data_IF_073696166770
#
_entry.id   IF_073696166770
#
_cell.length_a   1.000
_cell.length_b   1.000
_cell.length_c   1.000
_cell.angle_alpha   90.00
_cell.angle_beta   90.00
_cell.angle_gamma   90.00
#
_symmetry.space_group_name_H-M   'P 1'
#
loop_
_entity.id
_entity.type
_entity.pdbx_description
1 polymer ?
#
# COMPACT_ATOMS: atom_id res chain seq x y z
N UNK A 1 -12.04 -10.85 53.59
CA UNK A 1 -10.80 -10.08 52.71
C UNK A 1 -10.93 -10.29 51.25
N UNK A 2 -11.17 -11.56 50.66
CA UNK A 2 -11.16 -11.94 49.24
C UNK A 2 -12.91 -11.68 49.20
N UNK A 3 -13.83 -11.44 49.56
CA UNK A 3 -14.98 -10.51 49.06
C UNK A 3 -15.07 -9.16 49.09
N UNK A 4 -14.21 -8.71 49.25
CA UNK A 4 -14.18 -6.94 49.22
C UNK A 4 -13.00 -6.40 48.19
N UNK A 5 -12.70 -7.86 47.27
CA UNK A 5 -11.80 -7.37 45.92
C UNK A 5 -12.72 -7.68 45.10
N UNK A 6 -13.84 -8.43 44.89
CA UNK A 6 -15.08 -8.77 43.95
C UNK A 6 -15.58 -7.32 43.90
N UNK A 7 -15.88 -6.12 44.13
CA UNK A 7 -16.41 -5.25 44.20
C UNK A 7 -15.75 -4.18 43.59
N UNK A 8 -14.41 -3.92 43.54
CA UNK A 8 -13.75 -3.08 42.81
C UNK A 8 -13.44 -2.88 41.25
N UNK A 9 -12.70 -4.86 40.90
CA UNK A 9 -13.15 -4.44 39.69
C UNK A 9 -13.77 -6.30 39.18
N UNK A 10 -15.25 -5.95 38.91
CA UNK A 10 -15.39 -7.58 38.43
C UNK A 10 -14.49 -8.63 37.47
N UNK A 11 -14.34 -9.64 38.43
CA UNK A 11 -13.77 -11.08 37.30
C UNK A 11 -14.97 -11.00 35.97
N UNK A 12 -15.67 -10.53 35.62
CA UNK A 12 -16.89 -10.15 34.65
C UNK A 12 -16.67 -8.69 33.89
N UNK A 13 -15.43 -8.97 33.49
CA UNK A 13 -15.01 -8.94 32.28
C UNK A 13 -14.99 -9.98 31.03
N UNK A 14 -16.26 -10.05 29.84
CA UNK A 14 -16.40 -11.37 29.39
C UNK A 14 -15.77 -12.55 28.96
N UNK A 15 -15.06 -13.19 29.58
CA UNK A 15 -14.16 -14.44 29.36
C UNK A 15 -15.14 -15.46 28.71
N UNK A 16 -16.82 -14.72 28.68
CA UNK A 16 -17.68 -16.03 27.89
C UNK A 16 -17.94 -15.54 26.65
N UNK A 17 -17.44 -15.40 25.67
CA UNK A 17 -17.66 -15.27 24.29
C UNK A 17 -16.85 -15.77 23.38
N UNK A 18 -16.98 -16.54 22.45
CA UNK A 18 -16.73 -17.37 21.41
C UNK A 18 -15.52 -16.80 20.78
N UNK A 19 -14.25 -16.61 21.98
CA UNK A 19 -13.11 -17.22 21.53
C UNK A 19 -12.92 -18.63 21.95
N UNK A 20 -12.51 -19.59 21.42
CA UNK A 20 -12.31 -20.83 22.57
C UNK A 20 -11.37 -20.61 23.27
N UNK A 21 -11.67 -20.82 24.53
CA UNK A 21 -10.84 -20.46 25.95
C UNK A 21 -9.51 -21.32 26.16
N UNK A 22 -9.15 -20.51 25.18
CA UNK A 22 -7.73 -21.45 24.82
C UNK A 22 -6.47 -20.60 26.00
N UNK A 23 -6.33 -20.36 26.51
CA UNK A 23 -5.94 -19.91 27.81
C UNK A 23 -6.51 -20.99 28.87
N UNK A 24 -7.77 -20.89 29.26
CA UNK A 24 -8.28 -21.87 30.27
C UNK A 24 -8.32 -23.61 29.01
N UNK A 25 -7.97 -23.84 28.15
CA UNK A 25 -7.57 -25.15 27.59
C UNK A 25 -5.97 -25.71 27.58
N UNK A 26 -5.41 -24.39 27.55
CA UNK A 26 -3.99 -24.49 27.83
C UNK A 26 -4.09 -24.28 29.15
N UNK A 27 -4.30 -23.74 30.10
CA UNK A 27 -4.32 -23.73 32.07
C UNK A 27 -4.49 -25.54 32.31
N UNK A 28 -5.67 -25.87 31.70
CA UNK A 28 -6.12 -27.14 31.86
C UNK A 28 -5.27 -28.46 31.30
N UNK A 29 -4.14 -28.35 30.43
CA UNK A 29 -3.67 -28.94 30.22
C UNK A 29 -2.24 -29.11 30.73
N UNK A 30 -1.42 -27.91 31.21
CA UNK A 30 -0.63 -27.80 32.28
C UNK A 30 -0.62 -28.09 33.54
N UNK A 31 -2.32 -28.46 33.88
CA UNK A 31 -2.32 -28.34 35.36
C UNK A 31 -1.85 -30.27 35.55
N UNK A 32 -0.90 -30.02 36.68
CA UNK A 32 -0.33 -31.78 36.65
C UNK A 32 -1.22 -32.46 37.53
N UNK A 33 -2.07 -33.04 37.19
CA UNK A 33 -3.13 -33.82 38.09
C UNK A 33 -2.64 -34.32 39.04
N UNK A 34 -1.26 -34.88 39.16
CA UNK A 34 -0.49 -35.75 40.27
C UNK A 34 -0.52 -34.76 41.40
N UNK A 35 0.49 -33.82 40.95
CA UNK A 35 0.70 -32.74 42.60
C UNK A 35 -0.41 -31.79 42.92
N UNK A 36 -1.64 -31.26 41.89
CA UNK A 36 -2.55 -30.25 41.60
C UNK A 36 -1.85 -28.76 41.57
N UNK A 37 -0.55 -28.92 41.04
CA UNK A 37 0.20 -27.55 40.81
C UNK A 37 -0.75 -26.74 39.76
N UNK A 38 -1.21 -25.75 39.60
CA UNK A 38 -1.59 -24.98 38.98
C UNK A 38 -0.34 -24.39 38.19
N UNK A 39 -0.59 -24.00 36.63
CA UNK A 39 0.56 -23.66 35.99
C UNK A 39 0.35 -22.07 36.22
N UNK A 40 1.61 -21.06 35.89
CA UNK A 40 1.93 -20.01 36.54
C UNK A 40 2.04 -19.29 34.91
N UNK A 41 1.54 -17.81 34.92
CA UNK A 41 1.67 -17.00 33.81
C UNK A 41 2.34 -16.97 32.74
N UNK A 42 4.05 -17.39 32.71
CA UNK A 42 4.95 -17.98 32.43
C UNK A 42 4.44 -19.23 31.47
N UNK A 43 4.02 -20.35 32.16
CA UNK A 43 4.09 -21.64 31.30
C UNK A 43 2.86 -21.45 30.72
N UNK A 44 1.70 -20.34 30.74
CA UNK A 44 0.59 -20.13 30.24
C UNK A 44 1.30 -19.63 28.80
N UNK A 45 1.76 -18.59 28.83
CA UNK A 45 2.22 -17.42 27.61
C UNK A 45 2.93 -18.26 26.50
N UNK A 46 3.87 -19.39 27.30
CA UNK A 46 4.71 -19.89 26.24
C UNK A 46 4.00 -20.86 25.69
N UNK A 47 2.96 -21.42 25.84
CA UNK A 47 2.30 -22.49 25.14
C UNK A 47 0.98 -21.53 24.31
N UNK A 48 0.93 -20.58 23.96
CA UNK A 48 -0.08 -19.92 23.38
C UNK A 48 0.72 -19.56 21.90
N UNK A 49 -0.28 -19.63 21.19
CA UNK A 49 1.27 -19.10 19.55
C UNK A 49 0.35 -18.20 19.12
N UNK A 50 0.96 -17.67 17.97
CA UNK A 50 0.94 -16.31 17.20
C UNK A 50 -0.99 -15.88 16.93
N UNK A 51 -1.12 -17.28 16.30
CA UNK A 51 -2.61 -16.78 16.26
C UNK A 51 -3.50 -16.15 17.32
N UNK A 52 -3.66 -17.24 18.36
CA UNK A 52 -4.15 -16.65 19.74
C UNK A 52 -3.68 -14.86 19.99
N UNK A 53 -2.85 -14.66 19.86
CA UNK A 53 -2.01 -13.22 19.86
C UNK A 53 -2.53 -12.36 18.64
N UNK A 54 -2.89 -12.95 17.57
CA UNK A 54 -3.63 -11.83 16.28
C UNK A 54 -4.87 -12.01 17.18
N UNK A 55 -5.33 -12.73 17.03
CA UNK A 55 -6.90 -12.97 17.80
C UNK A 55 -7.64 -11.98 18.84
N UNK A 56 -6.37 -11.59 19.87
CA UNK A 56 -6.64 -10.86 20.64
C UNK A 56 -6.50 -9.40 20.32
N UNK A 57 -5.89 -9.18 19.33
CA UNK A 57 -5.90 -7.87 18.48
C UNK A 57 -6.94 -7.41 17.33
N UNK A 58 -7.24 -8.23 16.54
CA UNK A 58 -7.69 -8.67 15.28
C UNK A 58 -8.89 -8.61 14.85
N UNK A 59 -9.75 -9.27 16.60
CA UNK A 59 -10.63 -9.52 16.45
C UNK A 59 -11.90 -8.28 16.36
N UNK A 60 -13.08 -8.91 15.70
CA UNK A 60 -14.36 -7.60 15.53
C UNK A 60 -14.98 -7.60 16.51
N UNK A 61 -14.79 -8.37 17.98
CA UNK A 61 -15.50 -8.52 18.57
C UNK A 61 -15.34 -6.99 19.53
N UNK A 62 -16.49 -6.66 20.47
CA UNK A 62 -16.39 -5.41 21.05
C UNK A 62 -16.13 -5.16 22.09
N UNK A 63 -15.94 -6.64 22.99
CA UNK A 63 -14.92 -6.34 24.22
C UNK A 63 -13.22 -6.82 23.65
N UNK A 64 -12.85 -6.99 23.05
CA UNK A 64 -11.54 -6.96 22.44
C UNK A 64 -11.34 -5.77 22.34
N UNK A 65 -12.00 -4.64 21.66
CA UNK A 65 -12.01 -3.27 21.60
C UNK A 65 -12.29 -2.56 22.59
N UNK A 66 -12.88 -3.04 23.55
CA UNK A 66 -12.90 -2.64 25.14
C UNK A 66 -11.01 -2.73 25.53
N UNK A 67 -10.53 -3.89 25.71
CA UNK A 67 -9.78 -4.48 26.15
C UNK A 67 -8.74 -3.68 25.73
N UNK A 68 -8.42 -3.63 24.68
CA UNK A 68 -7.64 -3.00 23.88
C UNK A 68 -7.50 -1.30 24.17
N UNK A 69 -8.48 -0.31 24.77
CA UNK A 69 -8.79 0.98 24.97
C UNK A 69 -8.52 1.36 26.36
N UNK A 70 -8.61 0.04 27.08
CA UNK A 70 -8.22 -0.10 28.49
C UNK A 70 -6.58 -0.35 28.87
N UNK A 71 -5.82 -1.52 28.14
CA UNK A 71 -5.06 -2.08 28.57
C UNK A 71 -3.79 -2.58 27.46
N UNK A 72 -4.39 -3.10 26.70
CA UNK A 72 -3.55 -3.57 25.20
C UNK A 72 -3.22 -2.29 24.62
N UNK A 73 -3.60 -1.20 24.52
CA UNK A 73 -2.85 -0.21 24.04
C UNK A 73 -1.45 0.20 24.16
N UNK A 74 -1.44 0.33 25.84
CA UNK A 74 0.02 0.49 26.30
C UNK A 74 1.26 -0.46 25.82
N UNK A 75 0.79 -1.64 25.50
CA UNK A 75 1.78 -2.45 24.78
C UNK A 75 2.50 -2.05 23.52
N UNK A 76 1.56 -1.14 22.43
CA UNK A 76 2.11 -0.79 21.68
C UNK A 76 2.19 0.76 21.56
N UNK A 77 3.33 1.47 22.61
CA UNK A 77 3.51 2.50 22.69
C UNK A 77 3.48 3.27 21.04
N UNK A 78 4.23 2.62 20.17
CA UNK A 78 4.30 3.27 18.86
C UNK A 78 3.44 3.53 17.91
N UNK A 79 2.31 2.81 18.61
CA UNK A 79 1.14 2.57 17.20
C UNK A 79 -0.41 2.81 18.17
N UNK A 80 -1.10 3.70 18.35
CA UNK A 80 -2.32 3.63 19.14
C UNK A 80 -4.01 2.77 18.39
N UNK A 81 -3.49 2.98 16.85
CA UNK A 81 -4.92 2.83 16.43
C UNK A 81 -4.61 0.85 16.44
N UNK A 82 -5.71 0.44 16.93
CA UNK A 82 -5.68 -1.36 17.13
C UNK A 82 -5.96 -1.78 15.40
N UNK A 83 -6.55 -0.96 14.66
CA UNK A 83 -6.93 -1.49 13.57
C UNK A 83 -5.80 -2.12 12.51
N UNK A 84 -4.81 -1.01 12.55
CA UNK A 84 -3.24 -0.91 11.85
C UNK A 84 -2.59 -1.70 12.40
N UNK A 85 -2.42 -2.30 14.40
CA UNK A 85 -1.70 -3.21 14.49
C UNK A 85 -1.82 -4.64 14.66
N UNK A 86 -3.64 -4.71 14.33
CA UNK A 86 -4.37 -5.98 14.10
C UNK A 86 -4.31 -6.69 12.76
N UNK A 87 -3.67 -5.39 12.15
CA UNK A 87 -3.75 -6.14 10.25
C UNK A 87 -2.04 -6.42 9.86
N UNK A 88 -0.99 -5.63 10.45
CA UNK A 88 0.38 -5.93 10.91
C UNK A 88 0.57 -7.09 11.36
N UNK A 89 -0.21 -7.62 12.47
CA UNK A 89 0.39 -9.07 13.02
C UNK A 89 -1.01 -9.94 12.03
N UNK A 90 -1.50 -9.87 11.74
CA UNK A 90 -2.13 -10.74 10.32
C UNK A 90 -1.40 -10.67 9.24
N UNK A 91 -0.86 -9.75 8.76
CA UNK A 91 0.54 -10.05 8.07
C UNK A 91 1.68 -11.05 8.53
N UNK A 92 1.62 -11.05 9.29
CA UNK A 92 3.37 -11.50 10.22
C UNK A 92 2.74 -12.88 10.18
N UNK A 93 1.51 -13.26 10.53
CA UNK A 93 0.70 -14.35 10.64
C UNK A 93 0.43 -15.29 9.29
N UNK A 94 0.07 -14.61 8.47
CA UNK A 94 0.23 -15.33 6.90
C UNK A 94 1.47 -15.26 6.60
N UNK A 95 2.33 -14.56 6.44
CA UNK A 95 3.68 -14.56 6.37
C UNK A 95 4.54 -15.97 6.54
N UNK A 96 4.14 -16.02 8.59
CA UNK A 96 4.89 -17.08 9.32
C UNK A 96 4.44 -18.59 9.04
N UNK A 97 2.73 -18.40 8.51
CA UNK A 97 2.41 -19.89 7.97
C UNK A 97 3.15 -19.98 6.58
N UNK A 98 3.15 -19.73 5.71
CA UNK A 98 3.62 -19.57 4.78
C UNK A 98 4.78 -20.39 4.45
N UNK A 99 5.65 -19.28 5.47
CA UNK A 99 7.19 -20.26 5.46
C UNK A 99 6.76 -21.54 6.12
N UNK A 100 5.94 -21.61 7.30
CA UNK A 100 6.00 -22.97 7.77
C UNK A 100 5.45 -24.15 6.89
N UNK A 101 4.61 -23.67 6.28
CA UNK A 101 4.05 -24.78 5.32
C UNK A 101 4.63 -24.96 4.13
N UNK A 102 5.92 -24.18 3.63
CA UNK A 102 6.59 -24.09 2.24
C UNK A 102 5.89 -23.78 1.21
N UNK A 103 5.14 -23.23 1.47
CA UNK A 103 4.17 -22.09 0.76
C UNK A 103 5.25 -21.24 -0.63
N UNK A 104 4.67 -21.45 -1.96
CA UNK A 104 5.17 -20.36 -2.78
C UNK A 104 5.31 -18.94 -2.06
N UNK A 105 6.78 -18.45 -2.25
CA UNK A 105 6.82 -17.23 -1.99
C UNK A 105 7.27 -16.06 -3.20
N UNK A 106 7.36 -16.85 -4.19
CA UNK A 106 7.61 -16.02 -5.33
C UNK A 106 6.74 -14.64 -6.02
N UNK A 107 6.11 -14.12 -5.17
CA UNK A 107 5.19 -12.95 -5.35
C UNK A 107 5.44 -12.08 -3.98
N UNK A 108 5.96 -12.56 -3.15
CA UNK A 108 6.73 -12.30 -1.67
C UNK A 108 7.85 -11.37 -1.51
N UNK A 109 7.70 -9.77 -1.28
CA UNK A 109 8.59 -8.71 -1.50
C UNK A 109 9.61 -8.95 0.25
N UNK A 110 10.78 -9.92 0.40
CA UNK A 110 11.33 -9.94 1.75
C UNK A 110 11.54 -8.86 1.94
N UNK A 111 11.85 -7.71 1.61
CA UNK A 111 12.95 -6.48 2.06
C UNK A 111 11.22 -5.40 2.81
N UNK A 112 9.96 -5.73 2.14
CA UNK A 112 8.79 -5.20 2.26
C UNK A 112 8.70 -5.98 3.64
N UNK A 113 8.66 -7.05 3.92
CA UNK A 113 8.03 -8.00 4.73
C UNK A 113 8.78 -8.18 5.97
N UNK A 114 10.19 -7.64 5.91
CA UNK A 114 11.37 -7.47 6.69
C UNK A 114 10.89 -6.12 7.33
N UNK A 115 10.53 -5.23 6.44
CA UNK A 115 10.35 -3.78 6.92
C UNK A 115 8.71 -3.79 7.99
N UNK A 116 7.42 -4.29 7.17
CA UNK A 116 6.58 -4.78 8.13
C UNK A 116 6.97 -5.12 9.77
N UNK A 117 7.67 -6.50 9.64
CA UNK A 117 8.00 -7.19 10.68
C UNK A 117 8.87 -5.72 11.75
N UNK A 118 9.33 -5.44 11.58
CA UNK A 118 10.69 -4.37 12.23
C UNK A 118 9.81 -3.05 12.47
N UNK A 119 9.22 -2.67 11.64
CA UNK A 119 8.05 -1.56 11.91
C UNK A 119 6.80 -2.27 13.35
N UNK A 120 6.65 -2.94 13.10
CA UNK A 120 5.99 -3.79 14.38
C UNK A 120 6.63 -3.95 15.50
N UNK A 121 7.64 -4.59 15.58
CA UNK A 121 8.61 -4.89 16.55
C UNK A 121 8.89 -3.08 17.32
N UNK A 122 8.85 -2.05 16.40
CA UNK A 122 9.24 -0.71 16.83
C UNK A 122 8.27 -0.34 17.49
N UNK A 123 6.93 -0.62 17.17
CA UNK A 123 6.05 -0.29 18.17
C UNK A 123 5.63 -0.92 19.10
N UNK A 124 6.05 -1.93 19.14
CA UNK A 124 6.43 -2.12 21.04
C UNK A 124 7.39 -1.73 21.49
N UNK A 125 8.53 -2.55 20.73
CA UNK A 125 10.34 -1.65 21.81
C UNK A 125 11.42 -1.60 20.86
N UNK A 126 11.65 -0.61 20.39
CA UNK A 126 12.48 0.45 19.20
C UNK A 126 14.19 -0.63 19.97
N UNK A 127 14.43 -0.98 20.29
CA UNK A 127 15.81 -2.15 21.45
C UNK A 127 15.68 -3.46 20.32
N UNK A 128 14.38 -3.93 20.80
CA UNK A 128 13.71 -5.16 20.14
C UNK A 128 14.39 -5.17 18.37
N UNK A 129 13.48 -3.80 17.76
CA UNK A 129 13.39 -4.26 16.51
C UNK A 129 14.78 -3.78 16.21
N UNK A 130 16.03 -3.25 16.60
CA UNK A 130 17.27 -2.82 16.81
C UNK A 130 17.86 -4.43 16.38
N UNK A 131 17.33 -4.82 17.65
CA UNK A 131 18.10 -6.54 17.55
C UNK A 131 17.97 -7.28 16.96
N UNK A 132 16.21 -7.50 15.96
CA UNK A 132 15.81 -8.22 15.02
C UNK A 132 16.49 -7.52 13.90
N UNK A 133 16.96 -6.41 13.64
CA UNK A 133 17.58 -6.27 12.43
C UNK A 133 19.10 -7.00 12.53
N UNK A 134 19.21 -6.60 13.38
CA UNK A 134 21.11 -7.16 13.49
C UNK A 134 21.57 -8.42 13.52
N UNK A 135 20.03 -9.26 13.68
CA UNK A 135 20.48 -10.41 13.33
C UNK A 135 20.07 -11.52 12.09
N UNK A 136 19.11 -10.33 11.36
CA UNK A 136 18.38 -10.69 10.17
C UNK A 136 19.88 -10.73 9.18
N UNK A 137 19.39 -11.67 8.05
CA UNK A 137 20.68 -12.53 6.85
C UNK A 137 19.29 -11.93 5.90
N UNK A 138 18.14 -11.14 5.35
CA UNK A 138 17.52 -11.10 4.54
C UNK A 138 18.08 -10.11 3.37
N UNK A 139 18.94 -9.19 4.19
CA UNK A 139 19.28 -8.66 3.48
C UNK A 139 21.27 -9.09 3.06
N UNK A 140 21.43 -10.07 3.34
CA UNK A 140 22.67 -10.85 3.16
C UNK A 140 22.21 -11.80 1.72
N UNK A 141 21.26 -12.25 1.83
CA UNK A 141 20.72 -13.34 1.05
C UNK A 141 20.16 -12.59 -0.29
N UNK A 142 19.56 -11.44 0.13
CA UNK A 142 19.26 -10.98 -1.55
C UNK A 142 20.24 -9.79 -2.03
N UNK A 143 21.25 -9.71 -1.72
CA UNK A 143 22.76 -9.24 -2.25
C UNK A 143 23.40 -10.10 -3.34
N UNK A 144 22.78 -11.37 -2.97
CA UNK A 144 23.37 -12.73 -3.74
C UNK A 144 22.54 -13.50 -4.83
N UNK A 145 21.17 -12.61 -5.22
CA UNK A 145 20.48 -12.83 -6.03
C UNK A 145 20.41 -11.94 -7.15
N UNK A 146 20.41 -13.35 -8.38
CA UNK A 146 21.04 -12.65 -9.59
C UNK A 146 20.15 -11.39 -10.12
N UNK A 147 20.70 -10.82 -10.47
CA UNK A 147 20.18 -8.85 -10.87
C UNK A 147 20.17 -8.08 -9.95
N UNK A 148 20.20 -6.83 -10.23
CA UNK A 148 20.18 -5.40 -9.57
C UNK A 148 18.58 -6.20 -8.59
N UNK A 149 18.59 -6.16 -7.65
CA UNK A 149 17.43 -6.74 -6.14
C UNK A 149 17.23 -5.06 -6.21
N UNK A 150 17.70 -3.80 -6.34
CA UNK A 150 17.80 -3.27 -5.21
C UNK A 150 17.46 -2.08 -6.29
N UNK A 151 16.87 -1.99 -7.90
CA UNK A 151 17.06 -1.02 -9.35
C UNK A 151 15.27 -1.37 -9.00
N UNK A 152 15.31 -0.38 -9.07
CA UNK A 152 13.37 0.07 -8.98
C UNK A 152 12.80 -0.15 -10.42
N UNK A 153 12.08 -0.55 -11.17
CA UNK A 153 11.64 -0.77 -12.54
C UNK A 153 10.56 -0.55 -12.74
N UNK A 154 9.56 0.49 -11.46
CA UNK A 154 8.43 1.18 -11.38
C UNK A 154 8.79 2.98 -10.97
N UNK A 155 7.96 3.68 -11.75
CA UNK A 155 7.58 4.97 -11.25
C UNK A 155 6.71 5.36 -10.58
N UNK A 156 6.74 6.14 -9.33
CA UNK A 156 5.09 6.82 -9.26
C UNK A 156 4.74 8.22 -9.75
N UNK A 157 3.61 8.24 -10.01
CA UNK A 157 3.44 10.03 -10.86
C UNK A 157 2.36 10.58 -9.69
N UNK A 158 2.42 11.60 -9.41
CA UNK A 158 1.44 12.66 -9.10
C UNK A 158 0.52 12.80 -10.14
N UNK A 159 -0.88 11.91 -9.86
CA UNK A 159 -2.08 11.88 -10.94
C UNK A 159 -2.82 13.36 -11.17
N UNK A 160 -2.26 14.27 -9.87
CA UNK A 160 -2.54 16.18 -10.32
C UNK A 160 -0.94 16.66 -11.20
N UNK A 161 -0.50 16.00 -11.64
CA UNK A 161 0.78 16.83 -12.75
C UNK A 161 -0.69 17.21 -14.09
N UNK A 162 -0.19 17.86 -14.60
CA UNK A 162 -0.29 18.93 -15.73
C UNK A 162 -1.52 19.56 -15.32
N UNK A 163 -1.86 20.00 -14.04
CA UNK A 163 -2.83 20.84 -13.68
C UNK A 163 -2.86 22.61 -13.85
N UNK A 164 -2.05 22.54 -13.76
CA UNK A 164 -1.44 23.92 -13.61
C UNK A 164 -1.12 24.78 -15.26
N UNK A 165 -0.98 23.58 -16.03
CA UNK A 165 -0.86 23.56 -17.90
C UNK A 165 -2.63 23.56 -18.41
N UNK A 166 -3.71 22.98 -17.53
CA UNK A 166 -4.72 23.27 -18.11
C UNK A 166 -5.81 24.26 -18.18
N UNK A 167 -5.83 24.74 -18.74
CA UNK A 167 -7.01 26.20 -18.52
C UNK A 167 -8.32 26.26 -19.06
N UNK A 168 -8.87 24.85 -18.81
CA UNK A 168 -10.48 24.79 -18.83
C UNK A 168 -10.99 24.29 -17.83
N UNK A 169 -11.49 24.92 -16.70
CA UNK A 169 -13.04 24.68 -15.73
C UNK A 169 -13.84 23.15 -16.21
N UNK A 170 -14.47 23.55 -17.47
CA UNK A 170 -15.24 22.64 -17.79
C UNK A 170 -14.55 21.23 -18.90
N UNK A 171 -13.28 20.86 -18.94
CA UNK A 171 -12.68 20.14 -19.98
C UNK A 171 -11.44 19.83 -19.33
N UNK A 172 -11.07 19.96 -17.63
CA UNK A 172 -10.44 19.27 -17.58
C UNK A 172 -10.63 18.27 -16.24
N UNK A 173 -9.63 17.09 -16.08
CA UNK A 173 -9.62 15.91 -15.10
C UNK A 173 -9.33 16.44 -13.35
N UNK A 174 -10.04 15.87 -12.54
CA UNK A 174 -9.41 15.82 -11.41
C UNK A 174 -8.28 15.38 -11.26
N UNK A 175 -7.70 14.26 -11.73
CA UNK A 175 -6.53 13.31 -11.54
C UNK A 175 -6.00 13.03 -13.60
N UNK A 176 -5.85 14.21 -14.00
CA UNK A 176 -4.99 14.12 -15.65
C UNK A 176 -4.33 13.13 -16.34
N UNK A 177 -3.54 12.39 -15.18
CA UNK A 177 -2.67 11.66 -15.62
C UNK A 177 -3.52 10.01 -16.04
N UNK A 178 -4.25 9.88 -14.47
CA UNK A 178 -5.53 8.64 -14.59
C UNK A 178 -6.45 8.29 -15.25
N UNK A 179 -7.01 9.41 -15.56
CA UNK A 179 -8.35 9.77 -16.47
C UNK A 179 -7.60 9.03 -17.62
N UNK A 180 -6.61 10.01 -18.37
CA UNK A 180 -6.23 10.27 -19.69
C UNK A 180 -5.89 8.41 -19.84
N UNK A 181 -4.66 7.84 -18.33
CA UNK A 181 -4.51 6.32 -18.78
C UNK A 181 -5.92 5.37 -18.82
N UNK A 182 -7.03 5.72 -18.18
CA UNK A 182 -8.24 4.40 -18.55
C UNK A 182 -8.85 5.31 -19.82
N UNK A 183 -8.74 6.49 -20.57
CA UNK A 183 -9.27 6.50 -21.71
C UNK A 183 -8.90 6.17 -22.85
N UNK A 184 -7.55 5.89 -23.07
CA UNK A 184 -6.61 6.32 -23.82
C UNK A 184 -5.18 4.98 -23.86
N UNK A 185 -5.66 4.45 -22.70
CA UNK A 185 -4.24 3.50 -22.58
C UNK A 185 -3.01 3.84 -22.72
N UNK A 186 -2.95 5.71 -22.37
CA UNK A 186 -1.74 6.31 -22.28
C UNK A 186 -1.46 7.35 -21.08
N UNK A 187 -0.24 8.38 -20.84
CA UNK A 187 -0.30 9.35 -20.21
C UNK A 187 0.49 10.36 -20.94
N UNK A 188 0.03 11.62 -20.58
CA UNK A 188 0.21 13.01 -21.19
C UNK A 188 1.19 13.44 -20.07
N UNK A 189 2.72 13.58 -20.15
CA UNK A 189 3.42 14.21 -19.18
C UNK A 189 4.19 15.70 -20.01
N UNK A 190 4.21 16.84 -19.50
CA UNK A 190 4.86 18.12 -19.68
C UNK A 190 6.63 17.49 -19.83
N UNK A 191 7.10 18.70 -20.71
CA UNK A 191 8.19 17.91 -20.79
C UNK A 191 9.67 18.02 -19.76
N UNK A 192 9.14 19.06 -19.29
CA UNK A 192 9.86 19.83 -17.81
C UNK A 192 9.74 18.61 -16.88
N UNK A 193 8.81 17.49 -16.64
CA UNK A 193 9.07 16.10 -15.60
C UNK A 193 9.22 14.65 -16.45
N UNK A 194 10.94 14.85 -16.60
CA UNK A 194 10.85 13.66 -17.88
C UNK A 194 11.18 12.57 -16.58
N UNK A 195 10.85 11.08 -17.03
CA UNK A 195 11.49 9.73 -16.07
C UNK A 195 13.00 10.14 -16.43
N UNK A 196 13.76 10.18 -15.64
CA UNK A 196 15.04 10.07 -15.40
C UNK A 196 16.00 9.08 -15.53
N UNK A 197 15.16 7.47 -15.46
CA UNK A 197 15.54 6.33 -14.81
C UNK A 197 15.20 5.40 -16.39
N UNK A 198 15.30 4.42 -16.41
CA UNK A 198 14.83 3.40 -17.06
C UNK A 198 13.84 2.41 -16.34
N UNK A 199 12.62 2.63 -16.82
CA UNK A 199 11.64 1.90 -16.00
C UNK A 199 10.74 1.40 -16.69
N UNK A 200 10.46 -0.01 -16.26
CA UNK A 200 9.16 -0.89 -16.68
C UNK A 200 7.75 -0.38 -16.82
N UNK A 201 7.43 0.12 -15.76
CA UNK A 201 6.10 -0.09 -15.17
C UNK A 201 6.13 1.54 -14.75
N UNK A 202 4.72 2.15 -14.91
CA UNK A 202 3.89 3.39 -14.37
C UNK A 202 2.75 3.00 -13.36
N UNK A 203 3.20 4.00 -11.67
CA UNK A 203 2.27 4.02 -11.17
C UNK A 203 1.56 5.23 -10.92
N UNK A 204 -0.06 5.28 -10.16
CA UNK A 204 -1.06 6.44 -10.26
C UNK A 204 -0.61 6.61 -8.53
N UNK A 205 -0.08 7.86 -7.82
CA UNK A 205 -0.22 8.35 -6.99
C UNK A 205 -1.45 9.34 -6.88
N UNK A 206 -2.43 9.18 -6.01
CA UNK A 206 -4.00 10.31 -5.83
C UNK A 206 -4.31 11.07 -4.75
N UNK A 207 -3.12 11.64 -4.65
CA UNK A 207 -3.61 12.63 -3.84
C UNK A 207 -4.51 12.82 -2.90
N UNK A 208 -4.94 13.42 -1.79
CA UNK A 208 -6.36 14.25 -1.17
C UNK A 208 -6.16 15.24 -1.25
N UNK A 209 -7.17 15.41 -2.64
CA UNK A 209 -7.41 16.82 -3.03
C UNK A 209 -8.57 17.69 -2.98
N UNK A 210 -8.70 18.97 -3.54
CA UNK A 210 -9.53 19.87 -2.88
C UNK A 210 -10.42 19.81 -4.02
N UNK A 211 -11.69 19.49 -3.55
CA UNK A 211 -13.01 19.55 -4.73
C UNK A 211 -12.95 21.34 -4.79
N UNK A 212 -12.26 22.44 -4.18
CA UNK A 212 -12.72 23.78 -4.79
C UNK A 212 -11.67 23.93 -5.87
N UNK A 213 -10.62 23.03 -6.41
CA UNK A 213 -9.55 23.49 -6.95
C UNK A 213 -9.50 22.67 -8.17
N UNK A 214 -10.77 21.55 -8.10
CA UNK A 214 -10.80 20.23 -9.07
C UNK A 214 -11.77 20.41 -9.90
N UNK A 215 -12.60 20.25 -11.04
CA UNK A 215 -13.61 21.22 -11.54
C UNK A 215 -14.50 19.86 -12.26
N UNK A 216 -13.60 18.76 -12.67
CA UNK A 216 -14.67 17.77 -12.72
C UNK A 216 -14.16 15.98 -12.19
N UNK A 217 -15.01 15.28 -11.43
CA UNK A 217 -14.64 13.80 -10.48
C UNK A 217 -14.13 12.79 -11.87
N UNK A 218 -13.50 12.12 -10.96
CA UNK A 218 -12.90 11.04 -12.12
C UNK A 218 -14.15 9.92 -12.13
N UNK A 219 -14.64 9.88 -13.08
CA UNK A 219 -15.68 8.57 -13.72
C UNK A 219 -14.93 7.06 -13.17
N UNK A 220 -13.38 7.23 -12.56
CA UNK A 220 -12.90 5.86 -12.22
C UNK A 220 -12.74 5.35 -10.74
N UNK A 221 -13.20 7.00 -9.82
CA UNK A 221 -12.78 7.01 -8.52
C UNK A 221 -14.33 7.46 -7.89
N UNK A 222 -14.27 7.07 -6.51
CA UNK A 222 -15.52 7.67 -5.59
C UNK A 222 -15.27 9.69 -5.74
N UNK A 223 -16.19 9.73 -4.98
CA UNK A 223 -16.05 11.47 -5.17
C UNK A 223 -15.28 12.46 -4.16
N UNK A 224 -14.96 11.00 -3.00
CA UNK A 224 -13.96 11.76 -1.80
C UNK A 224 -12.96 10.61 -1.87
N UNK A 225 -11.93 10.30 -2.74
CA UNK A 225 -11.04 9.14 -2.37
C UNK A 225 -10.18 9.77 -1.71
N UNK A 226 -9.66 8.49 -0.40
CA UNK A 226 -8.22 9.21 0.31
C UNK A 226 -7.43 8.97 -0.52
N UNK A 227 -6.18 10.00 0.17
CA UNK A 227 -5.30 9.64 -0.56
C UNK A 227 -4.16 7.70 -1.16
N UNK A 228 -3.91 7.96 -2.21
CA UNK A 228 -3.21 6.35 -2.61
C UNK A 228 -2.78 6.62 -3.90
N UNK A 229 -2.05 5.13 -3.82
CA UNK A 229 -1.65 4.81 -4.86
C UNK A 229 -2.78 3.45 -5.82
N UNK A 230 -2.72 3.87 -6.92
CA UNK A 230 -4.06 2.71 -7.16
C UNK A 230 -3.22 1.66 -7.50
N UNK A 231 -4.56 0.82 -8.17
CA UNK A 231 -4.28 -1.06 -8.13
C UNK A 231 -3.60 -1.37 -9.24
N UNK A 232 -3.15 -0.39 -9.99
CA UNK A 232 -2.88 -0.98 -11.94
C UNK A 232 -1.20 0.08 -11.95
N UNK A 233 -0.27 -0.87 -12.68
CA UNK A 233 0.78 -0.85 -12.86
C UNK A 233 1.40 -1.23 -14.70
N UNK A 234 0.64 -0.26 -15.54
CA UNK A 234 0.86 -0.62 -16.83
C UNK A 234 2.41 -0.64 -17.21
N UNK A 235 2.49 -1.61 -17.86
CA UNK A 235 3.86 -1.45 -18.64
C UNK A 235 4.11 -0.47 -19.67
N UNK A 236 5.26 0.37 -20.02
CA UNK A 236 5.82 1.21 -20.79
C UNK A 236 5.34 0.54 -21.76
N UNK A 237 4.65 0.65 -23.36
CA UNK A 237 5.00 0.08 -24.60
C UNK A 237 5.92 1.13 -25.46
N UNK A 238 6.13 2.46 -24.96
CA UNK A 238 6.41 3.77 -25.74
C UNK A 238 6.50 4.67 -25.02
N UNK A 239 7.72 5.40 -25.31
CA UNK A 239 7.54 6.80 -24.99
C UNK A 239 7.50 7.84 -26.88
N UNK A 240 6.53 8.73 -26.77
CA UNK A 240 6.76 9.73 -28.07
C UNK A 240 7.07 11.02 -27.26
N UNK A 241 7.68 11.48 -27.94
CA UNK A 241 7.80 13.25 -27.80
C UNK A 241 7.45 13.94 -29.86
N UNK A 242 6.14 14.43 -29.18
CA UNK A 242 5.62 15.26 -30.57
C UNK A 242 6.09 16.31 -31.12
N UNK A 243 6.34 15.90 -32.18
CA UNK A 243 7.23 17.43 -32.91
C UNK A 243 6.70 18.86 -32.65
N UNK A 244 5.13 18.83 -32.42
CA UNK A 244 4.57 20.16 -32.07
C UNK A 244 3.19 19.16 -31.28
N UNK A 245 2.16 19.99 -30.43
CA UNK A 245 1.11 20.01 -30.03
C UNK A 245 0.26 20.46 -30.66
N UNK A 246 -0.30 20.44 -31.88
CA UNK A 246 -1.45 20.94 -32.77
C UNK A 246 -2.44 20.10 -33.16
N UNK A 247 -3.53 20.32 -33.89
CA UNK A 247 -4.67 20.09 -34.45
C UNK A 247 -3.53 19.44 -36.22
N UNK A 248 -2.53 20.21 -36.54
CA UNK A 248 -2.54 19.91 -37.60
C UNK A 248 -1.41 18.28 -37.37
N UNK A 249 -0.61 18.22 -36.40
CA UNK A 249 0.07 16.83 -36.24
C UNK A 249 -0.92 15.75 -36.54
N UNK A 250 -1.79 16.33 -35.18
CA UNK A 250 -2.68 15.04 -35.45
C UNK A 250 -3.24 14.72 -36.51
N UNK A 251 -3.64 15.66 -37.19
CA UNK A 251 -4.13 15.22 -38.66
C UNK A 251 -3.13 14.59 -39.55
N UNK A 252 -1.29 14.68 -39.31
CA UNK A 252 -0.73 14.29 -40.19
C UNK A 252 -0.67 12.58 -39.43
N UNK A 253 -0.06 12.60 -38.14
CA UNK A 253 -0.55 11.19 -37.62
C UNK A 253 -1.41 10.43 -38.15
N UNK A 254 -2.38 10.45 -38.23
CA UNK A 254 -3.84 10.03 -38.31
C UNK A 254 -3.89 9.32 -39.67
N UNK A 255 -2.88 9.83 -40.68
CA UNK A 255 -2.81 9.28 -41.84
C UNK A 255 -2.02 8.20 -41.57
N UNK A 256 -0.72 8.42 -40.57
CA UNK A 256 0.07 7.18 -40.47
C UNK A 256 -0.28 5.75 -40.70
N UNK A 257 0.75 4.98 -39.95
CA UNK A 257 0.04 3.38 -39.45
C UNK A 257 -0.05 3.47 -38.30
N UNK A 258 -0.60 2.57 -37.84
CA UNK A 258 -1.30 2.22 -36.24
C UNK A 258 -0.93 2.69 -35.04
N UNK A 259 0.31 2.94 -35.26
CA UNK A 259 0.91 3.44 -34.02
C UNK A 259 0.86 4.80 -34.27
N UNK A 260 1.04 5.55 -35.39
CA UNK A 260 1.26 6.87 -35.43
C UNK A 260 -0.48 7.46 -35.31
N UNK A 261 -1.54 6.57 -35.61
CA UNK A 261 -2.96 6.53 -35.08
C UNK A 261 -3.46 6.76 -33.77
N UNK A 262 -2.67 5.54 -32.68
CA UNK A 262 -2.66 5.58 -31.90
C UNK A 262 -2.23 6.96 -30.66
N UNK A 263 -0.85 7.24 -31.32
CA UNK A 263 -0.77 8.95 -31.05
C UNK A 263 -1.59 9.60 -31.03
N UNK A 264 -1.85 9.98 -32.67
CA UNK A 264 -2.92 11.15 -33.38
C UNK A 264 -4.26 10.95 -31.80
N UNK A 265 -4.22 9.73 -31.83
CA UNK A 265 -6.20 9.47 -30.75
C UNK A 265 -5.56 10.31 -29.06
N UNK A 266 -4.50 9.61 -28.79
CA UNK A 266 -4.14 10.37 -27.53
C UNK A 266 -3.50 12.11 -27.43
N UNK A 267 -3.42 12.27 -28.55
CA UNK A 267 -2.52 13.83 -28.72
C UNK A 267 -3.79 14.55 -28.82
N UNK A 268 -5.31 14.58 -29.58
CA UNK A 268 -6.68 14.52 -30.09
C UNK A 268 -7.62 15.14 -28.68
N UNK A 269 -7.53 13.45 -27.76
CA UNK A 269 -7.69 13.53 -26.79
C UNK A 269 -7.17 15.15 -25.65
N UNK A 270 -5.94 14.72 -25.33
CA UNK A 270 -5.24 16.32 -24.68
C UNK A 270 -5.25 17.63 -25.23
N UNK A 271 -5.59 17.65 -26.81
CA UNK A 271 -6.25 19.21 -27.04
C UNK A 271 -7.75 18.97 -26.62
N UNK A 272 -7.93 17.91 -26.73
CA UNK A 272 -10.02 17.97 -26.23
C UNK A 272 -9.81 18.40 -24.77
N UNK A 273 -8.65 18.29 -24.10
CA UNK A 273 -9.47 18.20 -22.32
C UNK A 273 -8.16 19.73 -22.24
N UNK A 274 -7.58 20.32 -23.28
CA UNK A 274 -7.25 21.33 -22.66
C UNK A 274 -6.14 21.46 -22.25
N UNK A 275 -4.76 20.96 -22.64
CA UNK A 275 -3.65 20.92 -22.49
C UNK A 275 -3.21 21.78 -23.66
N UNK A 276 -2.29 22.92 -23.63
CA UNK A 276 -2.03 24.16 -24.62
C UNK A 276 -0.74 23.98 -25.57
N UNK A 277 -1.10 24.49 -26.63
CA UNK A 277 -0.33 23.77 -27.81
C UNK A 277 1.54 25.11 -27.24
N UNK A 278 1.06 26.17 -26.16
CA UNK A 278 2.53 26.38 -25.85
C UNK A 278 3.40 25.88 -25.36
N UNK A 279 3.32 24.94 -25.13
CA UNK A 279 3.94 23.55 -24.66
C UNK A 279 4.61 22.53 -24.95
N UNK A 280 5.43 22.10 -24.46
CA UNK A 280 6.14 20.39 -24.87
C UNK A 280 5.59 18.95 -23.78
N UNK A 281 5.02 18.31 -24.61
CA UNK A 281 4.93 17.23 -23.94
C UNK A 281 5.53 15.70 -24.41
N UNK A 282 5.60 15.05 -23.47
CA UNK A 282 6.12 13.11 -23.52
C UNK A 282 4.72 12.79 -23.38
N UNK A 283 4.44 11.34 -24.71
CA UNK A 283 3.39 10.72 -24.81
C UNK A 283 4.08 9.20 -23.97
N UNK A 284 3.41 8.58 -23.69
CA UNK A 284 3.87 7.30 -22.80
C UNK A 284 2.76 6.11 -23.45
N UNK A 285 2.69 5.17 -24.26
CA UNK A 285 2.10 4.57 -24.30
C UNK A 285 1.92 3.58 -23.40
N UNK A 286 0.61 2.76 -23.11
CA UNK A 286 1.24 2.08 -21.79
C UNK A 286 0.29 0.99 -22.33
N UNK A 287 0.31 -0.36 -21.54
CA UNK A 287 -0.65 -1.49 -21.69
C UNK A 287 -1.60 -0.73 -21.43
N UNK A 288 -3.15 -1.77 -21.05
CA UNK A 288 -4.02 -1.22 -21.36
C UNK A 288 -4.77 -1.44 -19.84
N UNK A 289 -5.84 -0.81 -19.22
CA UNK A 289 -6.05 -1.11 -17.64
C UNK A 289 -6.83 -2.79 -17.76
N UNK A 290 -7.48 -3.41 -18.50
CA UNK A 290 -7.98 -4.92 -19.02
C UNK A 290 -6.48 -5.76 -18.73
N UNK A 291 -5.44 -4.90 -19.49
CA UNK A 291 -4.55 -5.81 -20.61
C UNK A 291 -3.37 -6.74 -19.62
N UNK A 292 -3.15 -8.55 -19.90
CA UNK A 292 -2.46 -8.91 -19.36
C UNK A 292 -0.79 -8.60 -18.44
N UNK A 293 -0.60 -7.68 -19.48
CA UNK A 293 0.89 -6.87 -19.09
C UNK A 293 0.43 -5.60 -18.19
N UNK A 294 -0.35 -5.22 -18.02
CA UNK A 294 -0.90 -4.85 -16.71
C UNK A 294 -0.33 -4.85 -15.53
N UNK A 295 0.08 -5.09 -14.43
CA UNK A 295 0.39 -5.89 -13.09
C UNK A 295 -0.75 -4.69 -12.17
N UNK A 296 -1.37 -5.77 -11.77
CA UNK A 296 -2.05 -5.06 -10.34
C UNK A 296 -2.13 -5.71 -9.12
N UNK A 297 -2.47 -4.85 -7.53
CA UNK A 297 -2.61 -5.39 -6.42
C UNK A 297 -3.87 -5.39 -6.13
N UNK A 298 -4.23 -6.55 -5.58
CA UNK A 298 -5.52 -6.41 -5.09
C UNK A 298 -6.41 -5.58 -4.38
N UNK A 299 -5.91 -4.60 -3.60
CA UNK A 299 -6.45 -3.27 -2.82
C UNK A 299 -5.02 -2.25 -3.40
N UNK A 300 -5.73 -0.75 -3.19
CA UNK A 300 -5.24 0.13 -3.03
C UNK A 300 -4.53 0.65 -1.84
N UNK A 301 -3.07 1.37 -2.02
CA UNK A 301 -1.79 1.33 -1.04
C UNK A 301 -2.48 2.45 -0.62
N UNK A 302 -3.28 2.53 0.72
CA UNK A 302 -3.66 3.86 1.30
C UNK A 302 -1.95 4.14 1.70
N UNK A 303 -2.36 6.22 1.51
CA UNK A 303 -1.66 6.84 2.17
C UNK A 303 -1.81 7.23 4.07
N UNK A 304 -0.92 6.50 4.54
CA UNK A 304 -1.28 6.60 6.23
C UNK A 304 -0.67 7.26 6.97
N UNK A 305 -0.13 8.18 6.19
CA UNK A 305 0.91 9.74 7.07
C UNK A 305 -0.06 10.93 6.77
N UNK A 306 -0.10 11.55 7.39
CA UNK A 306 -1.21 12.82 8.17
C UNK A 306 -0.79 13.83 6.89
N UNK A 307 -1.66 14.78 6.40
CA UNK A 307 -1.55 15.51 5.65
C UNK A 307 -2.25 15.37 3.94
N UNK A 308 -2.01 16.19 2.79
CA UNK A 308 -2.41 16.32 1.69
C UNK A 308 -1.95 15.08 0.97
N UNK A 309 -0.98 14.56 1.52
CA UNK A 309 -0.15 13.50 0.94
C UNK A 309 1.12 13.73 -0.29
N UNK A 310 0.81 15.10 -0.92
CA UNK A 310 1.20 15.43 -2.11
C UNK A 310 2.74 15.20 -1.69
N UNK A 311 3.58 15.44 -0.26
CA UNK A 311 5.31 15.58 -0.33
C UNK A 311 5.32 14.09 -0.52
N UNK A 312 4.55 12.94 -0.88
CA UNK A 312 4.69 11.56 -1.21
C UNK A 312 5.27 11.88 -2.29
N UNK A 313 5.07 12.37 -2.99
CA UNK A 313 4.82 12.41 -4.50
C UNK A 313 5.81 14.06 -5.05
N UNK A 314 6.42 14.92 -4.21
CA UNK A 314 6.65 16.00 -4.27
C UNK A 314 8.11 15.24 -5.55
N UNK A 315 8.82 14.57 -5.36
CA UNK A 315 9.57 14.11 -6.65
C UNK A 315 9.03 12.56 -7.26
N UNK A 316 9.59 12.49 -8.41
CA UNK A 316 9.56 11.49 -8.94
C UNK A 316 9.51 9.97 -8.20
N UNK A 317 8.94 9.26 -7.32
CA UNK A 317 9.57 7.77 -6.63
C UNK A 317 9.40 6.83 -7.44
N UNK A 318 10.56 6.19 -7.53
CA UNK A 318 10.85 5.43 -8.16
C UNK A 318 11.11 3.79 -6.69
N UNK A 319 10.17 2.58 -7.41
CA UNK A 319 9.90 1.32 -6.51
C UNK A 319 9.70 0.07 -7.01
N UNK A 320 10.06 -0.57 -6.66
CA UNK A 320 9.61 -2.13 -6.90
C UNK A 320 8.45 -2.48 -7.52
N UNK A 321 8.19 -3.27 -8.41
CA UNK A 321 6.95 -3.76 -8.75
C UNK A 321 6.29 -4.78 -7.78
N UNK A 322 7.39 -5.45 -7.51
CA UNK A 322 7.40 -6.37 -6.17
C UNK A 322 6.56 -5.40 -4.72
N UNK A 323 7.37 -4.93 -4.24
CA UNK A 323 7.58 -4.01 -3.15
C UNK A 323 6.02 -3.37 -3.29
N UNK A 324 5.71 -2.88 -4.08
CA UNK A 324 4.44 -2.60 -4.14
C UNK A 324 3.14 -3.66 -4.65
N UNK A 325 3.51 -4.47 -4.74
CA UNK A 325 2.66 -5.89 -4.77
C UNK A 325 2.38 -5.88 -2.79
N UNK A 326 3.48 -6.15 -2.23
CA UNK A 326 3.09 -6.24 -0.68
C UNK A 326 2.71 -5.71 -0.25
N UNK A 327 2.86 -3.94 -0.64
CA UNK A 327 2.52 -2.98 0.51
C UNK A 327 0.97 -2.71 0.38
N UNK A 328 0.86 -2.68 1.78
CA UNK A 328 -0.47 -2.13 1.96
C UNK A 328 -0.90 -0.92 2.72
N UNK A 329 0.29 -0.38 2.83
CA UNK A 329 0.42 1.33 2.89
C UNK A 329 1.56 2.34 2.52
N UNK A 330 1.53 3.21 2.54
CA UNK A 330 2.85 4.20 2.10
C UNK A 330 3.84 3.96 3.03
N UNK A 331 3.88 3.97 4.19
CA UNK A 331 4.52 3.63 4.95
C UNK A 331 5.60 2.14 5.16
N UNK A 332 4.93 1.64 4.00
CA UNK A 332 5.84 -0.19 3.46
C UNK A 332 6.71 -0.01 2.87
N UNK A 333 6.83 1.18 2.39
CA UNK A 333 7.52 1.85 0.71
C UNK A 333 8.70 2.42 1.66
N UNK A 334 9.03 3.03 2.49
CA UNK A 334 10.07 4.03 3.14
C UNK A 334 11.12 3.44 3.62
#
# INVERSE_FOLDING_TARGET
>A
MMQKLETIHPLAFPWNVHTDNTVGKVAARLTNKTHQTAPDENDIISQLNLGFWVQLIHSKDFQVAELWNTHLNSVFPGKSDRKVVGRALEDLRELRNRVSHQDSLLHVDPIVELRKILRLAKWIDPDAATWIESISKVDEVLQDRPGNVYEPDTVLFASTRNTTVQRSANKSFRYPLFDTYHHQSAIILEDSVRVSREVKHLGFYLPKDDPKNNPQPSSFLPDTPEAHIAKVFPLIQERFVPQDWSHNEVKRLKNGDQRDQRIAAVMGFGLSKGYRADRSYIIYLLSGPTDPDTARTSAVIIHDQSGKGSAFVKLNRYLRLDSLKGAHQTSDLI
#
